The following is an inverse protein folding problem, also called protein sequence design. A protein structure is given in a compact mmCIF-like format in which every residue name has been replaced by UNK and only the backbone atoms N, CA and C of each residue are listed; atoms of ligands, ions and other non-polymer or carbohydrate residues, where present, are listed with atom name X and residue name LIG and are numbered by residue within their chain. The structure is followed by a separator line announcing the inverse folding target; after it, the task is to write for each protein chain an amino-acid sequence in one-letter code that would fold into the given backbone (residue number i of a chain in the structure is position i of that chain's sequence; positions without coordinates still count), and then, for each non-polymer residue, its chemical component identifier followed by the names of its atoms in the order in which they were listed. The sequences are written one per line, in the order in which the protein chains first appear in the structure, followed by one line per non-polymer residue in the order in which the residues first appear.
data_IF_852666050251
#
_entry.id   IF_852666050251
#
_cell.length_a   1.000
_cell.length_b   1.000
_cell.length_c   1.000
_cell.angle_alpha   90.00
_cell.angle_beta   90.00
_cell.angle_gamma   90.00
#
_symmetry.space_group_name_H-M   'P 1'
#
loop_
_entity.id
_entity.type
_entity.pdbx_description
1 polymer ?
#
# COMPACT_ATOMS: atom_id res chain seq x y z
N UNK A 1 -19.17 -9.41 14.69
CA UNK A 1 -18.65 -8.22 15.62
C UNK A 1 -17.80 -6.73 14.98
N UNK A 2 -18.66 -5.90 14.48
CA UNK A 2 -17.74 -4.86 14.24
C UNK A 2 -16.94 -4.24 15.66
N UNK A 3 -15.68 -4.04 15.19
CA UNK A 3 -14.98 -3.69 17.29
C UNK A 3 -15.45 -2.47 17.11
N UNK A 4 -16.34 -2.51 17.89
CA UNK A 4 -17.56 -0.72 18.16
C UNK A 4 -16.67 0.12 18.64
N UNK A 5 -15.40 0.21 18.67
CA UNK A 5 -14.65 1.34 18.73
C UNK A 5 -13.98 2.18 17.97
N UNK A 6 -13.28 1.10 17.63
CA UNK A 6 -12.10 1.76 16.77
C UNK A 6 -12.28 2.72 15.56
N UNK A 7 -13.19 2.81 15.13
CA UNK A 7 -13.06 4.10 13.83
C UNK A 7 -13.99 5.42 14.91
N UNK A 8 -14.41 4.95 15.59
CA UNK A 8 -14.95 6.37 16.48
C UNK A 8 -13.89 6.87 17.37
N UNK A 9 -12.96 6.00 17.68
CA UNK A 9 -11.87 6.37 18.78
C UNK A 9 -10.98 7.57 17.59
N UNK A 10 -10.63 6.62 16.49
CA UNK A 10 -9.51 7.68 15.48
C UNK A 10 -10.83 8.86 15.29
N UNK A 11 -11.51 8.62 14.64
CA UNK A 11 -12.38 10.09 14.49
C UNK A 11 -12.27 11.10 15.47
N UNK A 12 -12.33 10.48 16.59
CA UNK A 12 -12.01 11.70 18.06
C UNK A 12 -10.84 12.22 18.43
N UNK A 13 -10.00 11.34 17.88
CA UNK A 13 -8.25 11.69 17.96
C UNK A 13 -8.01 12.47 16.53
N UNK A 14 -8.54 12.39 15.45
CA UNK A 14 -8.40 13.06 14.27
C UNK A 14 -8.81 14.36 14.51
N UNK A 15 -10.21 14.24 15.27
CA UNK A 15 -10.66 15.55 15.29
C UNK A 15 -10.27 16.65 16.71
N UNK A 16 -9.65 15.35 17.70
CA UNK A 16 -8.33 16.83 18.42
C UNK A 16 -7.20 17.46 17.67
N UNK A 17 -6.47 16.30 16.97
CA UNK A 17 -5.19 16.67 15.76
C UNK A 17 -5.79 17.70 15.20
N UNK A 18 -6.66 17.87 14.60
CA UNK A 18 -7.43 19.11 13.23
C UNK A 18 -7.56 20.76 14.71
N UNK A 19 -8.52 20.30 15.39
CA UNK A 19 -8.65 21.29 16.59
C UNK A 19 -7.16 21.96 17.09
N UNK A 20 -6.47 21.30 17.23
CA UNK A 20 -4.86 21.68 17.92
C UNK A 20 -4.15 22.38 16.95
N UNK A 21 -3.86 21.65 16.19
CA UNK A 21 -2.70 21.87 15.12
C UNK A 21 -3.31 22.45 13.78
N UNK A 22 -4.35 22.57 13.39
CA UNK A 22 -5.05 22.79 11.97
C UNK A 22 -5.15 24.29 11.10
N UNK A 23 -4.79 25.57 12.58
CA UNK A 23 -4.22 26.49 12.54
C UNK A 23 -3.15 26.78 11.35
N UNK A 24 -1.83 25.70 11.96
CA UNK A 24 -0.55 25.46 11.36
C UNK A 24 -0.54 24.40 10.31
N UNK A 25 -1.38 23.36 10.44
CA UNK A 25 -1.02 22.23 9.45
C UNK A 25 -2.11 22.27 8.19
N UNK A 26 -1.59 22.40 7.44
CA UNK A 26 -2.58 22.20 5.96
C UNK A 26 -2.44 20.94 5.08
N UNK A 27 -1.90 19.86 5.48
CA UNK A 27 -2.04 18.90 4.76
C UNK A 27 -1.75 17.58 5.65
N UNK A 28 -2.77 17.10 5.77
CA UNK A 28 -3.27 16.00 6.49
C UNK A 28 -3.59 14.69 5.76
N UNK A 29 -2.30 13.29 6.62
CA UNK A 29 -2.47 12.12 6.01
C UNK A 29 -3.03 11.56 7.14
N UNK A 30 -4.12 10.91 6.69
CA UNK A 30 -4.74 10.03 7.83
C UNK A 30 -4.16 8.45 8.74
N UNK A 31 -3.54 7.66 7.05
CA UNK A 31 -3.28 6.36 7.40
C UNK A 31 -1.72 6.64 6.70
N UNK A 32 -0.55 5.80 7.22
CA UNK A 32 0.47 5.69 5.82
C UNK A 32 0.61 4.11 6.19
N UNK A 33 0.70 3.70 4.62
CA UNK A 33 0.85 1.69 4.55
C UNK A 33 -0.19 1.40 5.00
N UNK A 34 -1.43 1.74 5.03
CA UNK A 34 -2.14 0.79 5.28
C UNK A 34 -2.34 -0.83 5.10
N UNK A 35 -2.00 -0.89 3.63
CA UNK A 35 -1.67 -2.09 3.32
C UNK A 35 -0.33 -3.03 4.12
N UNK A 36 0.66 -2.33 4.10
CA UNK A 36 1.99 -2.70 5.07
C UNK A 36 1.79 -2.84 6.22
N UNK A 37 0.32 -2.57 7.09
CA UNK A 37 -0.13 -2.83 8.53
C UNK A 37 -0.83 -4.33 8.41
N UNK A 38 -1.82 -3.96 6.84
CA UNK A 38 -2.61 -5.05 7.46
C UNK A 38 -1.89 -6.45 6.95
N UNK A 39 -1.15 -6.29 6.19
CA UNK A 39 -0.38 -7.88 5.73
C UNK A 39 0.85 -7.93 7.00
N UNK A 40 1.68 -6.86 7.16
CA UNK A 40 2.74 -7.42 8.17
C UNK A 40 2.61 -7.74 9.46
N UNK A 41 0.89 -7.32 9.72
CA UNK A 41 0.53 -7.16 11.34
C UNK A 41 -0.45 -8.78 11.22
N UNK A 42 -1.42 -8.73 10.75
CA UNK A 42 -2.20 -9.69 10.59
C UNK A 42 -2.29 -10.98 9.37
N UNK A 43 -1.34 -10.94 8.73
CA UNK A 43 -1.13 -11.62 7.18
C UNK A 43 0.15 -12.77 7.28
N UNK A 44 1.45 -12.14 7.86
CA UNK A 44 3.01 -12.56 7.65
C UNK A 44 3.04 -12.64 9.32
N UNK A 45 3.10 -11.76 10.24
CA UNK A 45 2.79 -11.28 11.72
C UNK A 45 3.67 -10.97 11.78
N UNK A 46 4.85 -10.37 10.65
CA UNK A 46 5.66 -9.89 11.41
C UNK A 46 6.21 -8.62 12.07
N UNK A 47 5.03 -8.03 11.71
CA UNK A 47 4.86 -6.13 12.65
C UNK A 47 4.07 -6.65 13.50
N UNK A 48 3.71 -5.95 14.59
CA UNK A 48 2.69 -5.64 15.70
C UNK A 48 1.16 -5.55 14.61
N UNK A 49 0.44 -6.19 15.27
CA UNK A 49 0.43 -7.33 16.62
C UNK A 49 1.08 -8.38 16.87
N UNK A 50 1.28 -8.74 15.35
CA UNK A 50 2.35 -10.17 15.61
C UNK A 50 1.54 -11.18 15.03
N UNK A 51 -0.22 -10.94 14.74
CA UNK A 51 -1.00 -11.99 14.83
C UNK A 51 -0.60 -12.38 13.09
N UNK A 52 -0.83 -14.21 13.14
CA UNK A 52 -0.99 -14.49 11.55
C UNK A 52 -1.58 -16.05 12.06
N UNK A 53 -1.75 -16.50 10.85
CA UNK A 53 -2.54 -18.17 11.19
C UNK A 53 -1.52 -18.77 11.56
N UNK A 54 -1.16 -20.07 11.88
CA UNK A 54 0.16 -21.18 12.29
C UNK A 54 0.99 -21.56 10.92
N UNK A 55 0.36 -22.00 10.42
CA UNK A 55 1.12 -22.36 8.67
C UNK A 55 2.44 -20.83 7.73
N UNK A 56 1.53 -20.04 8.70
CA UNK A 56 2.22 -18.77 7.89
C UNK A 56 3.82 -18.66 8.20
N UNK A 57 3.97 -18.41 9.98
CA UNK A 57 5.18 -18.48 10.43
C UNK A 57 4.63 -18.76 11.72
N UNK A 58 5.69 -20.42 12.25
CA UNK A 58 6.09 -21.12 13.95
C UNK A 58 5.68 -20.11 14.98
N UNK A 59 6.16 -19.20 14.16
CA UNK A 59 5.55 -18.58 15.57
C UNK A 59 4.68 -17.81 15.82
N UNK A 60 3.76 -17.97 15.26
CA UNK A 60 2.43 -17.74 15.55
C UNK A 60 1.27 -18.71 15.97
N UNK A 61 0.77 -18.43 17.03
CA UNK A 61 -0.13 -19.29 17.58
C UNK A 61 -1.44 -18.45 17.31
N UNK A 62 -2.18 -17.36 17.57
CA UNK A 62 -3.25 -17.00 17.45
C UNK A 62 -3.39 -15.91 16.03
N UNK A 63 -4.62 -16.08 15.24
CA UNK A 63 -4.65 -15.03 14.35
C UNK A 63 -5.27 -15.90 13.24
N UNK A 64 -6.26 -15.25 11.89
CA UNK A 64 -6.73 -15.74 10.92
C UNK A 64 -5.69 -15.00 9.87
N UNK A 65 -4.94 -15.21 8.83
CA UNK A 65 -4.03 -14.60 8.03
C UNK A 65 -4.98 -14.73 6.66
N UNK A 66 -6.24 -15.50 6.59
CA UNK A 66 -7.13 -15.70 5.50
C UNK A 66 -8.36 -14.58 6.04
N UNK A 67 -8.77 -13.71 7.18
CA UNK A 67 -9.34 -12.84 6.98
C UNK A 67 -9.08 -11.81 7.82
N UNK A 68 -8.35 -11.98 8.84
CA UNK A 68 -8.00 -10.45 9.69
C UNK A 68 -7.46 -9.41 8.61
N UNK A 69 -6.65 -9.78 7.75
CA UNK A 69 -5.86 -8.52 6.85
C UNK A 69 -7.02 -7.72 6.29
N UNK A 70 -7.83 -8.50 6.07
CA UNK A 70 -9.18 -7.85 5.57
C UNK A 70 -10.37 -7.14 6.34
N UNK A 71 -9.96 -7.75 7.36
CA UNK A 71 -11.06 -6.74 8.39
C UNK A 71 -10.11 -5.44 8.81
N UNK A 72 -9.05 -5.64 9.02
CA UNK A 72 -8.34 -4.44 9.30
C UNK A 72 -8.17 -3.50 8.57
N UNK A 73 -8.12 -3.91 7.15
CA UNK A 73 -7.91 -3.13 6.25
C UNK A 73 -9.42 -2.13 5.95
N UNK A 74 -10.78 -3.19 5.95
CA UNK A 74 -11.95 -2.58 5.94
C UNK A 74 -12.14 -1.53 6.89
N UNK A 75 -11.89 -1.76 8.66
CA UNK A 75 -11.59 -0.54 9.26
C UNK A 75 -11.08 0.60 9.02
N UNK A 76 -9.53 0.32 8.29
CA UNK A 76 -8.76 1.85 8.20
C UNK A 76 -9.86 2.16 7.58
N UNK A 77 -10.08 1.75 6.23
CA UNK A 77 -10.77 2.56 5.05
C UNK A 77 -12.23 3.65 5.63
N UNK A 78 -12.71 2.91 6.45
CA UNK A 78 -14.06 3.42 7.56
C UNK A 78 -13.19 4.59 8.09
N UNK A 79 -12.44 4.46 8.99
CA UNK A 79 -11.73 5.29 9.79
C UNK A 79 -11.19 6.48 9.10
N UNK A 80 -10.41 6.39 8.12
CA UNK A 80 -10.41 7.11 7.01
C UNK A 80 -11.30 8.42 6.45
N UNK A 81 -12.36 7.68 5.34
CA UNK A 81 -14.10 8.39 5.86
C UNK A 81 -14.46 9.00 6.73
N UNK A 82 -14.49 8.43 8.06
CA UNK A 82 -15.13 9.33 9.04
C UNK A 82 -14.05 10.51 9.33
N UNK A 83 -12.67 10.86 9.38
CA UNK A 83 -11.42 11.56 9.89
C UNK A 83 -11.67 12.84 8.93
N UNK A 84 -11.69 12.04 7.42
CA UNK A 84 -12.56 12.91 6.25
C UNK A 84 -13.27 14.19 6.72
N UNK A 85 -14.77 12.72 6.87
CA UNK A 85 -15.59 13.33 6.95
C UNK A 85 -15.98 14.85 8.21
N UNK A 86 -15.28 14.47 9.14
CA UNK A 86 -14.90 15.95 10.25
C UNK A 86 -14.25 16.79 9.81
N UNK A 87 -12.88 16.42 9.09
CA UNK A 87 -12.01 17.35 8.50
C UNK A 87 -12.87 18.40 8.02
N UNK A 88 -13.58 17.83 6.56
CA UNK A 88 -14.67 18.71 5.47
C UNK A 88 -15.93 19.43 5.97
N UNK A 89 -16.36 18.73 7.15
CA UNK A 89 -17.20 19.20 7.85
C UNK A 89 -17.19 20.56 9.18
N UNK A 90 -16.04 20.16 9.80
CA UNK A 90 -15.83 21.30 10.64
C UNK A 90 -15.05 22.29 10.75
N UNK A 91 -13.49 21.76 9.57
CA UNK A 91 -12.34 22.64 9.56
C UNK A 91 -11.74 23.03 8.60
N UNK A 92 -12.19 22.35 7.33
CA UNK A 92 -11.48 22.60 5.99
C UNK A 92 -12.18 24.14 5.65
N UNK A 93 -13.51 24.33 5.53
CA UNK A 93 -13.59 25.88 5.14
C UNK A 93 -12.83 26.93 6.21
N UNK A 94 -12.65 26.74 7.21
CA UNK A 94 -11.41 27.44 8.36
C UNK A 94 -10.10 27.51 8.18
N UNK A 95 -9.91 26.44 7.96
CA UNK A 95 -8.07 26.11 8.10
C UNK A 95 -7.71 25.75 6.83
N UNK A 96 -8.35 25.63 5.63
CA UNK A 96 -7.56 25.90 4.20
C UNK A 96 -6.75 24.76 3.92
N UNK A 97 -6.57 24.08 4.79
CA UNK A 97 -5.99 22.99 4.54
C UNK A 97 -6.55 21.35 3.47
N UNK A 98 -5.66 20.59 3.12
CA UNK A 98 -6.10 19.11 2.44
C UNK A 98 -5.97 17.92 3.24
N UNK A 99 -6.46 17.13 2.78
CA UNK A 99 -6.62 16.11 3.83
C UNK A 99 -6.51 14.71 2.77
N UNK A 100 -5.67 13.37 2.83
CA UNK A 100 -5.69 12.29 2.11
C UNK A 100 -5.13 11.06 3.09
N UNK A 101 -4.42 10.26 2.25
CA UNK A 101 -4.22 9.00 2.40
C UNK A 101 -2.73 8.93 1.45
N UNK A 102 -1.90 7.47 2.25
CA UNK A 102 -0.83 7.43 1.93
C UNK A 102 -0.74 6.27 1.48
N UNK A 103 -0.41 5.54 0.27
CA UNK A 103 -0.59 3.75 -0.18
C UNK A 103 0.69 3.66 -0.65
N UNK A 104 1.08 2.34 -0.08
CA UNK A 104 2.46 2.06 -0.70
C UNK A 104 1.85 1.01 -1.56
N UNK A 105 2.71 1.01 -2.66
CA UNK A 105 2.85 0.10 -3.92
C UNK A 105 3.87 -0.47 -4.66
N UNK A 106 4.46 -1.53 -4.58
CA UNK A 106 5.54 -2.07 -5.43
C UNK A 106 4.86 -2.13 -7.38
N UNK A 107 6.07 -2.01 -8.00
CA UNK A 107 5.28 -1.61 -9.47
C UNK A 107 5.35 -3.38 -9.70
N UNK A 108 4.74 -3.91 -10.69
CA UNK A 108 4.38 -5.42 -10.90
C UNK A 108 4.22 -5.25 -12.53
N UNK A 109 5.31 -6.22 -12.61
CA UNK A 109 5.96 -6.57 -13.94
C UNK A 109 5.26 -7.28 -14.81
N UNK A 110 4.46 -8.08 -15.31
CA UNK A 110 4.12 -9.74 -15.97
C UNK A 110 5.59 -10.25 -16.00
N UNK A 111 5.62 -11.37 -15.65
CA UNK A 111 7.23 -12.11 -15.80
C UNK A 111 7.12 -12.78 -17.19
N UNK A 112 5.90 -13.21 -17.91
CA UNK A 112 6.29 -13.14 -19.46
C UNK A 112 5.57 -12.25 -20.32
N UNK A 113 5.29 -12.42 -21.62
CA UNK A 113 4.44 -11.56 -22.54
C UNK A 113 3.09 -12.30 -22.39
N UNK A 114 2.64 -13.62 -22.22
CA UNK A 114 1.76 -14.09 -21.63
C UNK A 114 0.61 -13.86 -21.53
N UNK A 115 -0.40 -14.06 -21.58
CA UNK A 115 -2.22 -13.64 -21.22
C UNK A 115 -1.88 -13.31 -19.61
N UNK A 116 -1.61 -14.93 -19.04
CA UNK A 116 -1.71 -15.15 -18.21
C UNK A 116 -1.14 -14.02 -17.33
N UNK A 117 0.14 -13.98 -17.39
CA UNK A 117 0.83 -13.00 -16.48
C UNK A 117 1.03 -11.78 -16.25
N UNK A 118 0.27 -11.28 -17.25
CA UNK A 118 -0.18 -9.56 -17.67
C UNK A 118 -1.62 -9.70 -16.79
N UNK A 119 -2.34 -10.58 -16.71
CA UNK A 119 -3.51 -10.44 -16.00
C UNK A 119 -2.99 -11.01 -13.96
N UNK A 120 -1.95 -11.69 -14.07
CA UNK A 120 -1.62 -11.86 -13.04
C UNK A 120 -0.99 -10.17 -12.55
N UNK A 121 0.15 -9.96 -13.15
CA UNK A 121 -0.01 -8.27 -12.74
C UNK A 121 -0.77 -7.79 -12.59
N UNK A 122 -1.52 -7.53 -13.04
CA UNK A 122 -3.29 -6.67 -12.57
C UNK A 122 -3.49 -7.12 -11.45
N UNK A 123 -3.71 -8.46 -11.15
CA UNK A 123 -4.60 -9.06 -10.02
C UNK A 123 -3.60 -8.42 -8.76
N UNK A 124 -1.81 -8.67 -8.53
CA UNK A 124 -0.99 -8.46 -7.63
C UNK A 124 -0.92 -7.31 -7.17
N UNK A 125 -0.99 -6.19 -8.40
CA UNK A 125 -1.52 -4.94 -8.23
C UNK A 125 -2.70 -4.10 -7.83
N UNK A 126 -4.41 -4.83 -7.96
CA UNK A 126 -5.14 -4.75 -7.18
C UNK A 126 -5.26 -5.25 -6.22
N UNK A 127 -4.67 -6.29 -5.68
CA UNK A 127 -4.69 -6.57 -4.32
C UNK A 127 -3.70 -5.92 -3.29
N UNK A 128 -2.77 -4.63 -4.08
CA UNK A 128 -1.56 -3.90 -3.19
C UNK A 128 -2.70 -2.53 -3.15
N UNK A 129 -2.23 -2.05 -4.36
CA UNK A 129 -2.65 -0.72 -4.50
C UNK A 129 -4.22 -0.43 -4.53
N UNK A 130 -4.91 -0.99 -5.94
CA UNK A 130 -6.12 -1.38 -5.59
C UNK A 130 -6.71 -1.51 -4.95
N UNK A 131 -6.70 -2.05 -3.33
CA UNK A 131 -7.33 -3.05 -2.67
C UNK A 131 -7.71 -1.84 -1.75
N UNK A 132 -6.86 -0.51 -1.42
CA UNK A 132 -7.32 1.03 -1.04
C UNK A 132 -7.49 1.63 -1.77
N UNK A 133 -7.13 1.96 -3.61
CA UNK A 133 -7.45 3.13 -4.10
C UNK A 133 -8.54 2.72 -5.25
N UNK A 134 -9.44 1.43 -5.08
CA UNK A 134 -10.36 1.21 -5.64
C UNK A 134 -11.50 1.89 -4.32
N UNK A 135 -11.43 1.30 -3.46
CA UNK A 135 -12.32 1.97 -2.24
C UNK A 135 -12.51 3.92 -2.54
N UNK A 136 -11.37 4.05 -2.85
CA UNK A 136 -11.26 5.79 -2.58
C UNK A 136 -11.46 6.43 -3.66
N UNK A 137 -12.11 5.52 -5.02
CA UNK A 137 -12.22 6.50 -6.19
C UNK A 137 -13.30 5.55 -6.80
N UNK A 138 -14.34 4.62 -6.49
CA UNK A 138 -15.31 3.71 -6.76
C UNK A 138 -16.43 3.46 -5.80
N UNK A 139 -15.50 3.84 -4.44
CA UNK A 139 -16.77 3.23 -3.35
C UNK A 139 -16.48 1.71 -3.30
N UNK A 140 -15.74 1.38 -3.57
CA UNK A 140 -16.05 -0.80 -3.72
C UNK A 140 -14.44 -1.19 -3.59
N UNK A 141 -14.60 -2.76 -3.28
CA UNK A 141 -13.04 -3.24 -3.76
C UNK A 141 -13.08 -3.45 -5.38
N UNK A 142 -11.78 -4.11 -5.60
CA UNK A 142 -11.49 -4.64 -7.05
C UNK A 142 -12.21 -5.70 -7.55
N UNK A 143 -12.83 -5.89 -8.21
CA UNK A 143 -13.79 -6.89 -8.76
C UNK A 143 -12.87 -8.28 -8.10
N UNK A 144 -11.27 -8.20 -8.74
CA UNK A 144 -10.70 -9.56 -9.02
C UNK A 144 -10.61 -9.70 -7.41
N UNK A 145 -10.38 -8.92 -6.54
CA UNK A 145 -10.92 -9.16 -4.86
C UNK A 145 -11.89 -10.06 -4.38
N UNK A 146 -12.89 -9.23 -5.28
CA UNK A 146 -14.08 -9.69 -4.72
C UNK A 146 -14.46 -11.28 -5.51
N UNK A 147 -13.94 -11.65 -6.23
CA UNK A 147 -14.31 -12.93 -7.01
C UNK A 147 -13.07 -13.60 -6.23
N UNK A 148 -11.77 -13.29 -5.44
CA UNK A 148 -11.22 -14.74 -5.28
C UNK A 148 -11.28 -14.59 -4.01
N UNK A 149 -11.52 -13.46 -3.22
CA UNK A 149 -11.93 -13.47 -1.58
C UNK A 149 -12.98 -13.93 -1.53
N UNK A 150 -14.38 -13.69 -2.01
CA UNK A 150 -15.26 -13.65 -1.82
C UNK A 150 -15.79 -13.64 -0.24
N UNK A 151 -16.44 -13.98 0.23
CA UNK A 151 -17.11 -14.02 1.67
C UNK A 151 -15.79 -13.24 3.16
N UNK A 152 -15.48 -13.68 2.47
CA UNK A 152 -14.08 -12.98 3.74
C UNK A 152 -13.65 -11.62 3.40
N UNK A 153 -13.61 -10.75 2.35
CA UNK A 153 -14.26 -9.67 2.22
C UNK A 153 -15.22 -8.86 2.62
N UNK A 154 -14.93 -7.84 3.62
CA UNK A 154 -16.26 -7.08 3.58
C UNK A 154 -16.91 -6.54 2.60
N UNK A 155 -17.80 -6.02 3.12
CA UNK A 155 -18.55 -5.47 2.10
C UNK A 155 -19.13 -4.12 2.60
N UNK A 156 -18.98 -2.97 1.80
CA UNK A 156 -19.17 -1.53 2.33
C UNK A 156 -20.72 -1.62 1.90
N UNK A 157 -21.51 -0.87 3.00
CA UNK A 157 -23.13 -0.58 2.70
C UNK A 157 -22.86 0.57 2.03
N UNK A 158 -24.32 1.00 1.69
CA UNK A 158 -24.54 1.98 0.52
C UNK A 158 -23.44 3.42 0.82
N UNK A 159 -24.37 3.72 2.42
CA UNK A 159 -23.80 5.01 3.05
C UNK A 159 -22.00 4.75 3.36
N UNK A 160 -21.31 3.78 3.14
CA UNK A 160 -19.99 3.61 3.71
C UNK A 160 -19.15 3.91 2.56
N UNK A 161 -19.65 3.27 1.39
CA UNK A 161 -19.39 3.43 -0.24
C UNK A 161 -19.90 4.82 -0.63
N UNK A 162 -20.85 5.99 0.07
CA UNK A 162 -20.61 7.21 -0.57
C UNK A 162 -19.62 7.78 0.20
N UNK A 163 -19.34 7.21 1.54
CA UNK A 163 -18.77 8.08 2.72
C UNK A 163 -16.83 8.16 2.06
N UNK A 164 -16.24 7.16 1.31
CA UNK A 164 -15.33 6.43 1.24
C UNK A 164 -15.18 6.69 -0.66
N UNK A 165 -16.08 6.78 -1.43
CA UNK A 165 -15.67 7.68 -2.50
C UNK A 165 -15.57 9.17 -2.25
N UNK A 166 -14.39 9.63 -3.35
CA UNK A 166 -13.47 10.75 -3.28
C UNK A 166 -12.97 11.08 -2.05
N UNK A 167 -13.45 10.25 -0.60
CA UNK A 167 -12.74 10.89 0.29
C UNK A 167 -11.53 11.45 0.86
N UNK A 168 -10.50 12.08 -0.29
CA UNK A 168 -9.48 12.58 -0.47
C UNK A 168 -8.91 13.68 -1.25
N UNK A 169 -8.20 14.68 -0.73
CA UNK A 169 -7.67 16.20 -2.27
C UNK A 169 -6.35 15.65 -1.95
N UNK A 170 -5.69 14.74 -2.21
CA UNK A 170 -4.44 14.13 -2.77
C UNK A 170 -4.16 12.72 -2.41
N UNK A 171 -2.92 11.70 -2.84
CA UNK A 171 -2.88 10.57 -2.26
C UNK A 171 -1.30 10.89 -2.60
N UNK A 172 -0.64 10.33 -1.09
CA UNK A 172 0.69 10.14 -0.66
C UNK A 172 1.12 8.87 -1.71
N UNK A 173 2.25 8.31 -2.36
CA UNK A 173 2.84 7.53 -2.83
C UNK A 173 3.94 7.21 -2.34
N UNK A 174 4.32 5.86 -1.87
CA UNK A 174 5.33 4.91 -1.08
C UNK A 174 5.90 4.41 -1.93
N UNK A 175 7.09 4.44 -2.88
CA UNK A 175 7.53 3.86 -3.80
C UNK A 175 8.94 3.57 -3.37
N UNK A 176 9.24 1.62 -3.32
CA UNK A 176 10.59 1.42 -3.36
C UNK A 176 11.06 0.59 -4.28
N UNK A 177 10.20 -0.32 -4.95
CA UNK A 177 11.02 -1.64 -5.53
C UNK A 177 9.86 -1.50 -6.72
N UNK A 178 10.52 -2.74 -7.56
CA UNK A 178 9.53 -3.45 -8.59
C UNK A 178 9.53 -5.30 -8.00
N UNK A 179 8.86 -5.81 -9.00
CA UNK A 179 8.72 -7.21 -8.71
C UNK A 179 7.97 -8.23 -10.32
N UNK A 180 8.51 -9.15 -10.45
CA UNK A 180 8.13 -9.64 -11.80
C UNK A 180 7.10 -10.86 -11.04
N UNK A 181 6.02 -10.95 -11.55
CA UNK A 181 5.04 -11.48 -11.64
C UNK A 181 4.21 -12.88 -12.19
N UNK A 182 4.05 -13.93 -11.76
CA UNK A 182 3.61 -14.83 -12.70
C UNK A 182 2.09 -15.67 -12.33
N UNK A 183 1.62 -16.12 -13.37
CA UNK A 183 0.57 -16.39 -12.98
C UNK A 183 0.82 -18.05 -12.17
N UNK A 184 -0.10 -17.80 -10.90
CA UNK A 184 0.22 -19.58 -10.35
C UNK A 184 -1.51 -20.17 -10.46
N UNK A 185 -1.70 -21.50 -10.35
CA UNK A 185 -2.76 -22.04 -10.39
C UNK A 185 -3.28 -22.81 -9.13
N UNK A 186 -2.06 -22.80 -7.94
CA UNK A 186 -1.92 -23.51 -6.71
C UNK A 186 -3.00 -22.24 -5.97
N UNK A 187 -4.17 -22.93 -6.15
CA UNK A 187 -5.37 -23.10 -4.79
C UNK A 187 -4.53 -23.86 -3.56
N UNK A 188 -4.50 -23.19 -2.59
CA UNK A 188 -3.84 -23.45 -1.36
C UNK A 188 -5.06 -25.00 -0.13
N UNK A 189 -4.96 -26.20 -1.33
CA UNK A 189 -6.10 -26.99 -0.54
C UNK A 189 -7.13 -26.68 0.17
N UNK A 190 -7.46 -25.68 -0.05
CA UNK A 190 -8.29 -24.87 1.10
C UNK A 190 -8.01 -23.78 2.11
N UNK A 191 -6.69 -23.63 2.24
CA UNK A 191 -6.10 -22.97 3.08
C UNK A 191 -5.87 -21.51 2.58
N UNK A 192 -6.56 -20.60 3.13
CA UNK A 192 -7.29 -19.76 2.66
C UNK A 192 -5.86 -18.81 3.40
N UNK A 193 -5.25 -17.79 2.42
CA UNK A 193 -4.23 -16.29 3.03
C UNK A 193 -4.33 -15.63 2.56
N UNK A 194 -4.23 -14.16 2.71
CA UNK A 194 -3.72 -12.97 1.68
C UNK A 194 -2.73 -13.39 0.66
N UNK A 195 -1.89 -13.89 1.10
CA UNK A 195 -0.40 -14.30 0.24
C UNK A 195 -0.45 -14.54 -0.95
N UNK A 196 -1.70 -16.02 -0.81
CA UNK A 196 -1.87 -17.07 -1.76
C UNK A 196 -3.01 -16.76 -2.76
N UNK A 197 -4.24 -15.36 -2.07
CA UNK A 197 -5.68 -15.19 -2.21
C UNK A 197 -5.38 -14.40 -4.02
N UNK A 198 -4.52 -13.79 -4.10
CA UNK A 198 -4.11 -13.29 -5.74
C UNK A 198 -3.95 -14.01 -6.84
N UNK A 199 -3.85 -15.28 -6.42
CA UNK A 199 -3.15 -16.75 -7.08
C UNK A 199 -1.88 -15.72 -8.53
N UNK A 200 -1.04 -15.45 -7.65
CA UNK A 200 0.08 -15.09 -8.29
C UNK A 200 1.38 -15.50 -7.56
N UNK A 201 2.64 -15.55 -8.37
CA UNK A 201 4.16 -15.79 -7.87
C UNK A 201 4.95 -14.37 -7.99
N UNK A 202 5.42 -13.98 -6.70
CA UNK A 202 6.34 -12.61 -6.74
C UNK A 202 7.92 -13.20 -7.29
N UNK A 203 8.67 -12.60 -7.86
CA UNK A 203 9.95 -13.06 -7.89
C UNK A 203 10.71 -11.54 -8.15
N UNK A 204 11.88 -11.60 -7.76
CA UNK A 204 13.00 -10.86 -8.06
C UNK A 204 13.95 -10.52 -9.00
N UNK A 205 13.89 -12.16 -10.28
CA UNK A 205 14.89 -12.72 -10.99
C UNK A 205 13.88 -12.96 -11.99
N UNK A 206 14.43 -13.02 -13.20
CA UNK A 206 13.35 -13.54 -14.88
C UNK A 206 14.82 -14.26 -15.47
N UNK A 207 14.26 -15.38 -15.83
CA UNK A 207 15.86 -16.08 -16.46
C UNK A 207 17.23 -16.35 -15.55
N UNK A 208 17.11 -16.17 -14.77
CA UNK A 208 18.76 -15.97 -13.58
C UNK A 208 18.84 -14.39 -13.72
N UNK A 209 17.83 -13.27 -14.19
CA UNK A 209 18.78 -11.98 -14.55
C UNK A 209 17.31 -10.85 -13.51
N UNK A 210 18.13 -10.69 -12.29
CA UNK A 210 17.18 -9.61 -11.08
C UNK A 210 16.98 -8.57 -12.07
N UNK A 211 15.70 -7.87 -11.45
CA UNK A 211 15.14 -6.93 -11.86
C UNK A 211 15.71 -5.73 -12.00
N UNK A 212 17.03 -5.84 -10.96
CA UNK A 212 17.53 -4.49 -10.86
C UNK A 212 18.59 -4.97 -9.96
N UNK A 213 19.48 -3.95 -9.69
CA UNK A 213 20.48 -4.33 -8.30
C UNK A 213 19.56 -4.08 -6.85
N UNK A 214 20.65 -5.18 -6.21
CA UNK A 214 19.99 -5.06 -4.64
C UNK A 214 20.96 -4.11 -4.00
N UNK A 215 19.82 -3.74 -2.79
CA UNK A 215 20.67 -2.96 -1.81
C UNK A 215 20.83 -3.93 -0.26
N UNK A 216 20.68 -2.89 0.76
CA UNK A 216 21.02 -3.62 1.96
C UNK A 216 20.07 -4.68 2.31
N UNK A 217 18.72 -4.07 2.01
CA UNK A 217 17.80 -4.89 2.84
C UNK A 217 17.51 -6.20 1.20
N UNK A 218 17.01 -7.46 1.91
CA UNK A 218 16.84 -8.75 1.00
C UNK A 218 15.47 -8.51 -0.09
N UNK A 219 13.75 -7.49 0.40
CA UNK A 219 13.57 -6.96 -0.49
C UNK A 219 13.66 -5.69 -1.66
N UNK A 220 14.66 -5.07 -1.42
CA UNK A 220 14.39 -4.01 -2.05
C UNK A 220 15.98 -4.22 -3.20
N UNK A 221 14.60 -3.86 -4.36
CA UNK A 221 15.76 -4.20 -5.57
C UNK A 221 15.57 -2.93 -6.58
N UNK A 222 16.49 -2.01 -6.66
CA UNK A 222 16.50 -0.93 -7.59
C UNK A 222 15.91 -0.48 -8.96
N UNK A 223 14.65 -0.25 -9.17
CA UNK A 223 14.05 -0.34 -10.64
C UNK A 223 13.34 1.02 -10.68
N UNK A 224 13.82 2.20 -10.81
CA UNK A 224 13.20 3.55 -10.51
C UNK A 224 12.34 3.62 -11.85
N UNK A 225 12.76 3.03 -13.13
CA UNK A 225 11.47 2.97 -13.77
C UNK A 225 9.83 2.46 -13.42
N UNK A 226 9.97 2.02 -12.28
CA UNK A 226 8.64 1.46 -11.82
C UNK A 226 7.78 2.22 -11.13
N UNK A 227 8.41 3.19 -10.91
CA UNK A 227 7.71 4.75 -9.95
C UNK A 227 6.74 5.55 -11.58
N UNK A 228 7.51 5.64 -12.49
CA UNK A 228 7.08 6.61 -13.89
C UNK A 228 5.69 5.86 -13.80
N UNK A 229 5.99 3.83 -13.93
CA UNK A 229 5.13 3.70 -14.45
C UNK A 229 3.56 3.28 -13.64
N UNK A 230 3.84 3.43 -12.11
CA UNK A 230 3.06 3.48 -11.41
C UNK A 230 2.02 4.70 -11.74
N UNK A 231 2.99 5.88 -11.71
CA UNK A 231 2.28 7.44 -11.54
C UNK A 231 1.29 7.13 -13.10
N UNK A 232 2.17 7.22 -14.21
CA UNK A 232 1.07 6.82 -15.78
C UNK A 232 -0.20 5.97 -15.09
N UNK A 233 0.27 5.11 -14.60
CA UNK A 233 -1.17 3.83 -14.48
C UNK A 233 -2.03 4.53 -13.46
N UNK A 234 -1.46 5.52 -12.63
CA UNK A 234 -2.70 6.05 -11.55
C UNK A 234 -3.43 6.94 -12.75
N UNK A 235 -2.72 7.65 -12.95
CA UNK A 235 -2.98 8.61 -14.15
C UNK A 235 -4.41 8.61 -15.00
N UNK A 236 -3.64 6.97 -15.72
CA UNK A 236 -4.97 6.75 -16.63
C UNK A 236 -6.16 5.94 -16.06
N UNK A 237 -5.83 4.99 -14.75
CA UNK A 237 -6.72 4.38 -14.33
C UNK A 237 -7.86 5.45 -13.26
N UNK A 238 -7.30 6.05 -12.79
CA UNK A 238 -8.12 6.98 -11.02
C UNK A 238 -8.05 8.36 -11.36
N UNK A 239 -7.82 8.49 -12.98
CA UNK A 239 -8.74 10.02 -13.37
C UNK A 239 -7.84 11.10 -12.65
N UNK A 240 -6.22 11.19 -12.85
CA UNK A 240 -5.11 11.77 -12.34
C UNK A 240 -5.39 12.20 -11.57
N UNK A 241 -5.17 11.89 -10.04
CA UNK A 241 -5.77 12.74 -8.89
C UNK A 241 -4.08 13.55 -8.37
N UNK A 242 -4.05 14.59 -7.35
CA UNK A 242 -2.98 15.10 -7.09
C UNK A 242 -2.13 14.28 -6.15
N UNK A 243 -1.31 13.51 -6.95
CA UNK A 243 -0.01 13.05 -5.90
C UNK A 243 1.22 13.48 -5.14
N UNK A 244 1.88 13.03 -4.30
CA UNK A 244 2.83 13.25 -3.70
C UNK A 244 3.61 12.10 -3.42
N UNK A 245 4.67 12.09 -3.79
CA UNK A 245 6.18 10.65 -3.37
C UNK A 245 6.00 11.31 -1.61
N UNK A 246 5.89 10.59 -1.07
CA UNK A 246 5.35 10.92 0.49
C UNK A 246 6.77 10.10 1.43
N UNK A 247 6.81 8.77 0.33
CA UNK A 247 8.42 7.89 0.57
C UNK A 247 9.16 7.47 -0.49
N UNK A 248 10.23 7.61 -0.63
CA UNK A 248 11.34 6.82 -1.25
C UNK A 248 12.28 7.12 -0.90
N UNK A 249 13.61 5.87 -0.95
CA UNK A 249 14.53 5.12 -0.57
C UNK A 249 15.40 3.97 -0.91
N UNK A 250 16.74 4.27 -0.19
CA UNK A 250 17.43 2.51 -0.47
C UNK A 250 17.86 2.84 0.87
N UNK A 251 18.27 1.38 1.67
CA UNK A 251 19.31 1.36 2.78
C UNK A 251 20.50 0.56 1.97
N UNK A 252 21.41 0.77 3.22
CA UNK A 252 22.85 0.18 2.81
C UNK A 252 22.99 -1.43 3.77
N UNK A 253 23.93 -2.00 2.92
CA UNK A 253 24.37 -3.38 4.37
C UNK A 253 24.88 -2.55 5.25
N UNK A 254 24.11 -3.01 6.60
CA UNK A 254 24.56 -2.65 7.77
C UNK A 254 26.53 -3.35 8.04
N UNK A 255 27.02 -2.48 8.24
CA UNK A 255 28.83 -2.75 8.84
C UNK A 255 28.92 -1.77 9.85
N UNK A 256 28.86 -2.72 10.94
CA UNK A 256 29.10 -1.82 11.91
C UNK A 256 31.10 -1.38 12.35
N UNK A 257 31.53 -2.20 11.39
CA UNK A 257 33.24 -1.98 11.47
C UNK A 257 33.37 -0.99 10.51
N UNK A 258 32.51 0.34 9.15
CA UNK A 258 32.84 0.64 8.93
C UNK A 258 33.39 2.17 8.81
N UNK A 259 34.28 2.99 9.20
CA UNK A 259 34.75 4.10 9.70
C UNK A 259 33.41 5.11 8.98
N UNK A 260 33.65 6.14 10.15
CA UNK A 260 32.15 7.15 10.03
C UNK A 260 32.50 7.56 8.01
N UNK A 261 33.67 8.28 8.09
CA UNK A 261 34.13 8.68 6.87
C UNK A 261 33.53 8.16 5.76
N UNK A 262 33.85 6.64 5.45
CA UNK A 262 33.49 5.63 5.05
C UNK A 262 31.80 5.57 4.92
N UNK A 263 31.25 5.67 5.69
CA UNK A 263 29.70 5.30 5.97
C UNK A 263 28.78 6.33 5.59
N UNK A 264 29.68 7.50 5.16
CA UNK A 264 28.98 8.68 4.71
C UNK A 264 28.85 9.03 3.31
N UNK A 265 29.87 7.97 2.44
CA UNK A 265 29.94 8.18 1.14
C UNK A 265 29.04 6.92 0.47
N UNK A 266 27.73 7.16 0.27
CA UNK A 266 26.32 6.77 0.15
C UNK A 266 26.00 6.97 -1.25
N UNK A 267 26.53 7.08 -2.24
CA UNK A 267 26.50 7.32 -3.37
C UNK A 267 26.03 5.91 -4.22
N UNK A 268 25.62 5.02 -3.63
CA UNK A 268 24.01 4.19 -4.12
C UNK A 268 22.79 5.18 -3.62
N UNK A 269 22.49 5.76 -3.01
CA UNK A 269 21.30 6.40 -2.44
C UNK A 269 21.41 7.70 -2.54
N UNK A 270 22.51 8.22 -3.39
CA UNK A 270 22.45 9.25 -4.06
C UNK A 270 21.94 9.35 -5.28
N UNK A 271 22.57 8.08 -6.23
CA UNK A 271 22.15 7.87 -7.27
C UNK A 271 21.17 6.96 -7.66
N UNK A 272 20.42 6.30 -6.49
CA UNK A 272 18.91 6.05 -6.48
C UNK A 272 18.01 7.44 -6.71
N UNK A 273 17.89 8.61 -6.00
CA UNK A 273 17.26 9.30 -5.78
C UNK A 273 17.54 10.25 -7.50
N UNK A 274 18.44 10.30 -7.88
CA UNK A 274 18.75 10.97 -9.27
C UNK A 274 17.80 10.08 -10.33
N UNK A 275 18.09 8.93 -10.18
CA UNK A 275 17.22 8.17 -11.65
C UNK A 275 15.91 7.92 -11.01
N UNK A 276 15.51 8.03 -9.41
CA UNK A 276 13.48 7.78 -9.26
C UNK A 276 13.15 9.45 -9.40
N UNK A 277 13.84 10.83 -9.30
CA UNK A 277 13.61 11.74 -9.56
C UNK A 277 13.31 11.86 -11.48
N UNK A 278 14.65 11.74 -11.92
CA UNK A 278 14.48 11.51 -13.26
C UNK A 278 12.98 10.43 -14.42
N UNK A 279 13.04 9.71 -13.50
CA UNK A 279 11.53 8.72 -13.83
C UNK A 279 10.40 9.56 -12.97
N UNK A 280 10.19 10.49 -12.33
CA UNK A 280 9.12 11.22 -11.68
C UNK A 280 8.75 12.13 -12.54
N UNK A 281 10.15 13.06 -12.84
CA UNK A 281 10.11 13.75 -14.08
C UNK A 281 9.68 13.53 -15.47
N UNK A 282 10.03 11.95 -16.13
CA UNK A 282 9.27 11.79 -17.03
C UNK A 282 7.78 11.75 -16.65
N UNK A 283 7.07 11.22 -16.00
CA UNK A 283 6.03 10.72 -15.44
C UNK A 283 4.95 12.38 -15.79
N UNK A 284 5.29 13.65 -15.41
CA UNK A 284 5.04 14.76 -15.61
C UNK A 284 4.94 15.28 -16.61
N UNK A 285 5.92 14.77 -17.79
CA UNK A 285 5.37 14.98 -19.25
C UNK A 285 4.44 14.70 -20.13
#
# INVERSE_FOLDING_TARGET
MEPLGFREDFRDYTNICFREFGDRVKNWITFNEPWSFSVGGYSSGILAPGRCSSRENSGCSIGDSGKEPYIVAHNQLLAHAAAVQVYRDKYQGKQKGKIGITLVSNWMIPYSNSKKDKDAAKRALEFMYGWFMDPLTKGDYPLSMKTLVGNRLPRFTKQQSKAINGSFDFIGLNYYTARYIQNTNYSNNGNKSYNADSLTNQTVERHGTAIGPKAGSPWLYIYPKGIEERLLYTKKTYNNPTIYITENGVDEINNENLPLQEALVDNTRIEFYRQHLFHIQRALK
#
